data_IF_987341640168
#
_entry.id   IF_987341640168
#
_cell.length_a   1.000
_cell.length_b   1.000
_cell.length_c   1.000
_cell.angle_alpha   90.00
_cell.angle_beta   90.00
_cell.angle_gamma   90.00
#
_symmetry.space_group_name_H-M   'P 1'
#
loop_
_entity.id
_entity.type
_entity.pdbx_description
1 polymer ?
#
# COMPACT_ATOMS: atom_id res chain seq x y z
N UNK A 1 6.69 12.25 -8.85
CA UNK A 1 7.49 11.12 -8.65
C UNK A 1 7.21 10.11 -9.38
N UNK A 2 8.13 9.74 -10.52
CA UNK A 2 8.02 8.68 -11.46
C UNK A 2 7.99 7.25 -10.72
N UNK A 3 6.94 6.96 -10.39
CA UNK A 3 7.03 5.23 -10.09
C UNK A 3 6.96 4.58 -11.17
N UNK A 4 6.82 4.80 -12.36
CA UNK A 4 6.86 4.35 -13.48
C UNK A 4 8.02 3.86 -14.12
N UNK A 5 8.66 2.40 -14.58
CA UNK A 5 9.58 2.16 -14.58
C UNK A 5 9.78 1.86 -16.44
N UNK A 6 10.30 2.35 -16.71
CA UNK A 6 10.90 2.25 -18.41
C UNK A 6 11.07 0.59 -18.91
N UNK A 7 10.71 0.46 -19.90
CA UNK A 7 10.73 -0.88 -20.36
C UNK A 7 12.13 -1.67 -20.74
N UNK A 8 13.34 -0.55 -20.63
CA UNK A 8 14.36 -0.95 -20.78
C UNK A 8 15.28 -1.74 -19.24
N UNK A 9 14.19 -1.36 -18.11
CA UNK A 9 14.17 -1.89 -16.50
C UNK A 9 13.65 -2.97 -16.23
N UNK A 10 12.83 -3.32 -17.28
CA UNK A 10 12.14 -4.32 -16.71
C UNK A 10 12.87 -6.07 -17.04
N UNK A 11 12.36 -7.10 -16.28
CA UNK A 11 12.98 -8.44 -15.86
C UNK A 11 12.69 -8.67 -17.78
N UNK A 12 14.16 -9.44 -17.84
CA UNK A 12 13.89 -9.85 -19.46
C UNK A 12 13.48 -11.43 -18.92
N UNK A 13 13.19 -11.89 -17.83
CA UNK A 13 12.68 -13.20 -17.80
C UNK A 13 11.16 -13.37 -17.04
N UNK A 14 10.52 -12.78 -17.31
CA UNK A 14 9.50 -12.51 -16.98
C UNK A 14 8.63 -11.39 -16.84
N UNK A 15 8.62 -10.25 -16.83
CA UNK A 15 8.40 -9.24 -17.24
C UNK A 15 8.26 -9.02 -18.71
N UNK A 16 9.19 -9.13 -19.71
CA UNK A 16 8.91 -8.59 -20.92
C UNK A 16 8.37 -9.96 -21.86
N UNK A 17 8.61 -10.81 -21.10
CA UNK A 17 7.74 -12.31 -22.01
C UNK A 17 6.23 -12.10 -22.03
N UNK A 18 6.12 -11.10 -21.62
CA UNK A 18 4.29 -11.19 -20.31
C UNK A 18 4.13 -9.79 -21.20
N UNK A 19 5.09 -8.96 -21.50
CA UNK A 19 4.93 -7.49 -22.19
C UNK A 19 4.59 -8.49 -24.11
N UNK A 20 5.40 -8.73 -24.58
CA UNK A 20 5.29 -9.70 -25.24
C UNK A 20 4.17 -10.74 -26.38
N UNK A 21 3.60 -11.53 -24.99
CA UNK A 21 2.25 -11.78 -25.24
C UNK A 21 1.09 -11.79 -25.37
N UNK A 22 1.67 -9.91 -24.41
CA UNK A 22 0.21 -8.87 -24.31
C UNK A 22 0.63 -8.85 -26.35
N UNK A 23 1.43 -8.28 -26.52
CA UNK A 23 1.70 -7.44 -28.10
C UNK A 23 1.65 -8.07 -29.16
N UNK A 24 1.70 -9.81 -28.94
CA UNK A 24 1.54 -10.78 -29.71
C UNK A 24 0.13 -11.31 -29.75
N UNK A 25 -0.37 -11.10 -28.72
CA UNK A 25 -2.20 -11.61 -28.79
C UNK A 25 -2.87 -10.54 -28.53
N UNK A 26 -3.81 -9.65 -30.07
CA UNK A 26 -4.68 -8.85 -29.38
C UNK A 26 -5.52 -9.49 -29.26
N UNK A 27 -6.48 -9.14 -28.24
CA UNK A 27 -7.99 -9.04 -28.48
C UNK A 27 -8.44 -10.85 -27.29
N UNK A 28 -7.08 -11.04 -26.94
CA UNK A 28 -6.77 -12.10 -25.79
C UNK A 28 -6.75 -11.47 -24.23
N UNK A 29 -7.94 -11.66 -23.07
CA UNK A 29 -7.86 -11.71 -22.41
C UNK A 29 -6.27 -12.36 -21.11
N UNK A 30 -5.91 -11.30 -20.33
CA UNK A 30 -4.87 -12.38 -19.20
C UNK A 30 -4.79 -11.76 -18.08
N UNK A 31 -4.49 -13.04 -17.57
CA UNK A 31 -4.62 -13.01 -15.90
C UNK A 31 -3.14 -12.65 -15.20
N UNK A 32 -2.27 -11.80 -14.85
CA UNK A 32 -1.00 -11.29 -14.26
C UNK A 32 -1.76 -11.83 -12.57
N UNK A 33 -0.51 -12.55 -12.32
CA UNK A 33 -0.38 -13.00 -10.80
C UNK A 33 0.90 -12.50 -10.49
N UNK A 34 0.89 -12.65 -9.25
CA UNK A 34 2.22 -11.72 -8.80
C UNK A 34 2.49 -11.21 -7.20
N UNK A 35 3.44 -11.87 -6.23
CA UNK A 35 3.47 -11.23 -4.90
C UNK A 35 3.19 -9.40 -4.86
N UNK A 36 3.30 -9.36 -4.06
CA UNK A 36 3.48 -7.75 -3.35
C UNK A 36 4.69 -7.34 -3.88
N UNK A 37 4.79 -6.48 -4.23
CA UNK A 37 6.02 -5.65 -5.20
C UNK A 37 6.77 -6.67 -6.79
N UNK A 38 6.18 -7.37 -7.28
CA UNK A 38 6.36 -8.46 -8.72
C UNK A 38 6.33 -7.16 -9.66
N UNK A 39 5.62 -5.95 -9.48
CA UNK A 39 5.28 -5.09 -10.68
C UNK A 39 4.28 -5.02 -11.16
N UNK A 40 3.12 -5.55 -10.81
CA UNK A 40 1.98 -5.86 -11.51
C UNK A 40 1.65 -4.58 -12.26
N UNK A 41 1.08 -3.80 -11.56
CA UNK A 41 0.48 -2.09 -11.91
C UNK A 41 1.45 -1.84 -12.71
N UNK A 42 2.98 -1.60 -12.23
CA UNK A 42 3.67 -0.95 -13.23
C UNK A 42 3.80 -2.10 -15.08
N UNK A 43 3.35 -3.45 -15.14
CA UNK A 43 3.63 -4.05 -16.42
C UNK A 43 1.77 -3.73 -16.83
N UNK A 44 0.70 -3.81 -15.79
CA UNK A 44 -0.19 -2.83 -16.31
C UNK A 44 -0.63 -1.55 -17.23
N UNK A 45 0.28 -0.53 -17.36
CA UNK A 45 0.87 0.53 -17.38
C UNK A 45 1.52 0.17 -18.87
N UNK A 46 2.11 -1.07 -18.93
CA UNK A 46 2.89 -0.79 -19.99
C UNK A 46 2.39 -1.31 -21.11
N UNK A 47 0.98 -2.69 -20.59
CA UNK A 47 -0.21 -2.62 -21.76
C UNK A 47 -0.97 -1.77 -22.37
N UNK A 48 -1.10 -0.67 -21.53
CA UNK A 48 -1.77 0.52 -21.72
C UNK A 48 -0.81 1.31 -23.14
N UNK A 49 0.34 1.13 -22.81
CA UNK A 49 1.13 2.39 -23.43
C UNK A 49 1.79 1.22 -25.00
N UNK A 50 1.54 0.00 -24.51
CA UNK A 50 1.76 -1.32 -26.17
C UNK A 50 0.17 -1.36 -26.81
N UNK A 51 -1.02 -0.98 -26.07
CA UNK A 51 -2.26 -0.87 -26.76
C UNK A 51 -2.28 0.36 -27.61
N UNK A 52 -2.33 1.35 -26.78
CA UNK A 52 -2.71 3.22 -27.54
C UNK A 52 -0.82 3.64 -28.51
N UNK A 53 -0.15 2.18 -28.73
CA UNK A 53 0.73 2.94 -29.43
C UNK A 53 0.46 2.05 -30.76
N UNK A 54 -0.31 0.70 -30.84
CA UNK A 54 -1.33 -0.06 -31.96
C UNK A 54 -1.91 0.66 -32.30
N UNK A 55 -3.39 1.57 -31.42
CA UNK A 55 -4.82 2.00 -31.61
C UNK A 55 -4.42 3.14 -31.03
N UNK A 56 -3.86 4.44 -31.47
CA UNK A 56 -3.94 5.39 -30.41
C UNK A 56 -5.65 5.85 -30.09
N UNK A 57 -6.49 5.96 -30.77
CA UNK A 57 -7.88 5.97 -30.98
C UNK A 57 -8.43 4.71 -29.71
N UNK A 58 -7.77 4.06 -29.05
CA UNK A 58 -8.42 2.45 -28.23
C UNK A 58 -8.90 3.00 -27.31
N UNK A 59 -10.76 2.93 -26.80
CA UNK A 59 -11.30 3.63 -25.84
C UNK A 59 -10.55 2.25 -24.55
N UNK A 60 -9.54 2.78 -23.78
CA UNK A 60 -9.02 1.93 -22.54
C UNK A 60 -9.27 2.53 -21.08
N UNK A 61 -9.47 2.12 -20.12
CA UNK A 61 -9.59 2.35 -18.94
C UNK A 61 -8.85 1.26 -18.03
N UNK A 62 -8.40 1.89 -17.14
CA UNK A 62 -7.93 1.42 -15.61
C UNK A 62 -9.11 1.77 -14.88
N UNK A 63 -9.03 -0.19 -14.10
CA UNK A 63 -9.84 0.15 -12.77
C UNK A 63 -9.31 -0.26 -11.85
N UNK A 64 -9.76 0.26 -10.58
CA UNK A 64 -8.80 0.10 -9.08
C UNK A 64 -9.85 -0.13 -7.84
N UNK A 65 -9.41 -0.59 -7.25
CA UNK A 65 -10.42 -1.04 -6.20
C UNK A 65 -10.25 0.00 -5.15
N UNK A 66 -8.88 0.97 -4.75
CA UNK A 66 -9.04 1.82 -3.89
C UNK A 66 -9.00 3.02 -4.38
N UNK A 67 -9.10 4.48 -4.05
CA UNK A 67 -9.06 5.72 -4.43
C UNK A 67 -7.57 5.94 -4.36
N UNK A 68 -7.02 5.47 -3.46
CA UNK A 68 -5.71 5.83 -3.23
C UNK A 68 -4.89 5.34 -4.69
N UNK A 69 -4.80 4.67 -4.91
CA UNK A 69 -3.85 4.08 -6.09
C UNK A 69 -4.41 5.44 -7.17
N UNK A 70 -5.35 5.54 -7.73
CA UNK A 70 -6.02 6.57 -8.66
C UNK A 70 -5.05 7.61 -8.78
N UNK A 71 -4.74 8.65 -8.13
CA UNK A 71 -3.61 9.10 -7.24
C UNK A 71 -1.83 9.21 -8.21
N UNK A 72 -1.92 7.84 -7.72
CA UNK A 72 -0.98 6.78 -7.89
C UNK A 72 -0.67 6.43 -9.42
N UNK A 73 -1.44 6.16 -9.94
CA UNK A 73 -1.54 5.80 -11.27
C UNK A 73 -1.76 6.53 -12.07
N UNK A 74 -2.00 7.74 -11.85
CA UNK A 74 -1.95 8.87 -12.70
C UNK A 74 -0.98 9.92 -12.81
N UNK A 75 -0.52 9.66 -11.65
CA UNK A 75 1.09 10.37 -11.38
C UNK A 75 2.13 9.49 -12.26
N UNK A 76 2.04 8.26 -12.20
CA UNK A 76 2.50 7.33 -13.20
C UNK A 76 2.77 7.62 -14.86
N UNK A 77 1.18 7.97 -15.15
CA UNK A 77 0.95 7.84 -16.57
C UNK A 77 1.85 8.84 -17.59
N UNK A 78 2.36 8.98 -18.65
CA UNK A 78 2.62 9.68 -19.47
C UNK A 78 1.93 10.66 -20.12
N UNK A 79 2.44 12.04 -20.04
CA UNK A 79 1.67 12.78 -20.27
C UNK A 79 0.62 13.02 -21.54
N UNK A 80 0.99 12.49 -22.37
CA UNK A 80 0.36 12.32 -23.73
C UNK A 80 -0.82 11.18 -23.90
N UNK A 81 -0.91 10.41 -22.28
CA UNK A 81 -1.82 9.44 -21.92
C UNK A 81 -2.81 9.78 -20.55
N UNK A 82 -2.19 10.88 -19.91
CA UNK A 82 -3.04 11.78 -18.98
C UNK A 82 -4.27 11.83 -19.28
N UNK A 83 -5.57 11.40 -20.04
CA UNK A 83 -6.69 11.55 -20.25
C UNK A 83 -6.90 10.37 -20.13
N UNK A 84 -6.17 9.06 -19.93
CA UNK A 84 -7.28 7.74 -19.98
C UNK A 84 -7.61 7.83 -18.75
N UNK A 85 -8.88 7.49 -18.72
CA UNK A 85 -9.87 6.99 -17.59
C UNK A 85 -9.30 6.06 -16.35
N UNK A 86 -8.96 6.41 -15.26
CA UNK A 86 -8.30 5.90 -14.01
C UNK A 86 -10.25 6.45 -13.18
N UNK A 87 -10.52 5.04 -13.07
CA UNK A 87 -11.78 4.72 -11.78
C UNK A 87 -11.66 3.88 -10.84
N UNK A 88 -12.60 3.77 -10.06
CA UNK A 88 -12.75 2.39 -8.89
C UNK A 88 -13.32 1.85 -9.64
N UNK A 89 -13.66 0.78 -8.89
CA UNK A 89 -14.92 -0.56 -9.87
C UNK A 89 -16.33 0.04 -9.22
N UNK A 90 -16.68 0.74 -8.27
CA UNK A 90 -18.16 2.05 -7.69
C UNK A 90 -18.16 2.78 -9.02
N UNK A 91 -17.20 3.73 -8.94
CA UNK A 91 -17.81 4.32 -10.41
C UNK A 91 -17.60 3.66 -12.22
N UNK A 92 -16.61 2.68 -11.91
CA UNK A 92 -16.93 1.75 -13.49
C UNK A 92 -18.27 1.37 -13.66
N UNK A 93 -18.71 0.46 -12.54
CA UNK A 93 -20.00 0.03 -12.73
C UNK A 93 -21.30 1.10 -13.42
N UNK A 94 -21.11 2.10 -13.04
CA UNK A 94 -22.21 3.57 -13.71
C UNK A 94 -21.71 3.95 -15.18
N UNK A 95 -20.74 3.38 -15.62
CA UNK A 95 -20.58 3.72 -16.96
C UNK A 95 -21.31 2.67 -17.94
N UNK A 96 -21.59 2.81 -19.11
CA UNK A 96 -22.56 2.48 -19.68
C UNK A 96 -21.96 2.03 -21.32
N UNK A 97 -20.54 2.32 -21.33
CA UNK A 97 -19.78 2.38 -22.59
C UNK A 97 -18.93 0.89 -22.80
N UNK A 98 -18.74 1.02 -23.54
CA UNK A 98 -17.76 -0.59 -23.85
C UNK A 98 -16.48 0.12 -23.89
N UNK A 99 -15.50 -0.71 -24.14
CA UNK A 99 -13.20 -0.52 -24.01
C UNK A 99 -12.95 -1.14 -25.04
N UNK A 100 -12.08 -0.91 -25.68
CA UNK A 100 -11.14 -1.73 -26.47
C UNK A 100 -10.12 -2.21 -25.53
N UNK A 101 -9.79 -1.73 -23.99
CA UNK A 101 -9.06 -2.63 -23.18
C UNK A 101 -9.00 -1.95 -21.87
N UNK A 102 -9.71 -3.18 -21.26
CA UNK A 102 -10.07 -2.75 -19.79
C UNK A 102 -8.53 -3.88 -18.65
N UNK A 103 -7.78 -2.07 -18.00
CA UNK A 103 -7.20 -3.04 -17.28
C UNK A 103 -7.62 -2.90 -15.61
N UNK A 104 -7.39 -4.39 -14.98
CA UNK A 104 -8.13 -4.59 -13.72
C UNK A 104 -6.90 -4.64 -12.84
N UNK A 105 -6.53 -3.56 -11.60
CA UNK A 105 -5.73 -4.09 -10.48
C UNK A 105 -6.69 -4.46 -9.33
N UNK A 106 -5.74 -5.30 -8.64
CA UNK A 106 -6.38 -6.19 -7.34
C UNK A 106 -7.58 -7.27 -7.31
N UNK A 107 -8.06 -7.47 -8.56
CA UNK A 107 -8.68 -8.06 -9.11
C UNK A 107 -9.07 -9.32 -7.58
N UNK A 108 -8.40 -9.86 -7.21
CA UNK A 108 -8.87 -11.02 -6.02
C UNK A 108 -9.63 -9.99 -4.71
N UNK A 109 -10.54 -8.66 -4.73
CA UNK A 109 -11.02 -8.05 -4.18
C UNK A 109 -12.30 -7.89 -4.31
N UNK A 110 -12.39 -8.11 -5.86
CA UNK A 110 -13.76 -8.13 -6.56
C UNK A 110 -14.65 -9.57 -6.75
N UNK A 111 -15.69 -9.62 -6.37
CA UNK A 111 -17.01 -10.61 -5.98
C UNK A 111 -16.91 -11.10 -7.42
N UNK A 112 -17.18 -12.16 -7.84
CA UNK A 112 -17.49 -13.17 -9.25
C UNK A 112 -18.41 -12.18 -10.02
N UNK A 113 -19.69 -11.65 -9.63
CA UNK A 113 -20.51 -10.98 -10.60
C UNK A 113 -19.76 -9.49 -11.12
N UNK A 114 -19.10 -9.29 -10.17
CA UNK A 114 -18.11 -7.75 -10.60
C UNK A 114 -17.21 -8.06 -11.48
N UNK A 115 -16.73 -8.91 -11.59
CA UNK A 115 -15.44 -9.57 -12.60
C UNK A 115 -16.26 -9.49 -13.74
N UNK A 116 -17.25 -10.36 -13.87
CA UNK A 116 -18.19 -10.54 -14.94
C UNK A 116 -18.91 -9.39 -15.78
N UNK A 117 -19.17 -8.56 -14.73
CA UNK A 117 -19.70 -6.90 -15.52
C UNK A 117 -18.80 -6.18 -15.75
N UNK A 118 -17.44 -6.24 -15.57
CA UNK A 118 -16.81 -5.65 -15.67
C UNK A 118 -16.16 -6.49 -17.45
N UNK A 119 -16.22 -8.15 -17.35
CA UNK A 119 -15.78 -8.56 -18.76
C UNK A 119 -17.41 -8.09 -20.32
N UNK A 120 -18.56 -8.10 -19.51
CA UNK A 120 -18.89 -7.26 -20.04
C UNK A 120 -19.58 -6.39 -20.97
N UNK A 121 -18.36 -5.13 -20.68
CA UNK A 121 -18.31 -3.93 -21.01
C UNK A 121 -17.06 -3.88 -22.22
N UNK A 122 -16.56 -5.11 -22.75
CA UNK A 122 -15.59 -4.69 -23.52
C UNK A 122 -16.07 -4.89 -24.85
N UNK A 123 -15.50 -4.34 -25.23
CA UNK A 123 -15.94 -4.39 -27.63
C UNK A 123 -15.48 -5.83 -28.12
N UNK A 124 -16.33 -6.01 -28.91
CA UNK A 124 -16.18 -7.31 -29.68
C UNK A 124 -14.72 -8.01 -29.90
N UNK A 125 -14.16 -6.80 -30.26
CA UNK A 125 -12.89 -7.56 -29.69
C UNK A 125 -11.70 -6.84 -29.02
N UNK A 126 -12.78 -6.61 -28.18
CA UNK A 126 -11.94 -5.80 -26.26
C UNK A 126 -11.45 -7.22 -25.60
N UNK A 127 -10.08 -6.87 -25.06
CA UNK A 127 -9.73 -7.42 -24.08
C UNK A 127 -10.01 -6.74 -22.58
N UNK A 128 -9.44 -7.26 -21.70
CA UNK A 128 -9.32 -7.61 -20.22
C UNK A 128 -7.57 -7.93 -19.69
N UNK A 129 -7.34 -7.35 -18.91
CA UNK A 129 -6.17 -6.99 -18.36
C UNK A 129 -6.02 -7.04 -16.89
N UNK A 130 -6.43 -8.34 -16.35
CA UNK A 130 -6.90 -8.54 -14.85
C UNK A 130 -5.04 -8.88 -13.77
N UNK A 131 -5.06 -7.95 -13.15
CA UNK A 131 -3.68 -8.08 -12.13
C UNK A 131 -3.92 -8.56 -10.47
N UNK A 132 -3.34 -9.30 -9.83
CA UNK A 132 -3.64 -9.50 -8.84
C UNK A 132 -2.91 -10.57 -7.61
N UNK A 133 -3.00 -10.39 -6.50
CA UNK A 133 -2.23 -10.92 -5.38
C UNK A 133 -3.19 -11.72 -4.97
N UNK A 134 -3.31 -13.13 -4.55
CA UNK A 134 -4.10 -14.03 -3.88
C UNK A 134 -3.77 -13.28 -2.40
N UNK A 135 -2.69 -13.53 -1.88
CA UNK A 135 -2.01 -13.39 -0.54
C UNK A 135 -2.81 -11.86 0.14
N UNK A 136 -3.37 -10.83 -0.73
CA UNK A 136 -3.35 -9.79 -0.44
C UNK A 136 -4.96 -9.53 -0.51
N UNK A 137 -5.79 -10.34 -0.59
CA UNK A 137 -7.50 -10.74 -0.26
C UNK A 137 -7.87 -10.26 1.24
N UNK A 138 -8.64 -9.24 1.28
CA UNK A 138 -8.73 -8.50 2.69
C UNK A 138 -10.24 -8.43 2.30
N UNK A 139 -10.75 -9.27 1.67
CA UNK A 139 -12.11 -9.34 1.77
C UNK A 139 -13.00 -10.41 1.63
N UNK A 140 -14.19 -11.02 1.80
CA UNK A 140 -14.70 -12.04 2.94
C UNK A 140 -15.40 -12.92 1.54
N UNK A 141 -15.38 -11.73 0.24
CA UNK A 141 -15.90 -12.20 -0.92
C UNK A 141 -15.39 -13.33 -1.81
N UNK A 142 -13.64 -13.39 -1.15
CA UNK A 142 -12.72 -14.22 -1.99
C UNK A 142 -11.84 -15.68 -0.58
N UNK A 143 -12.95 -16.00 0.06
CA UNK A 143 -12.44 -16.50 1.49
C UNK A 143 -12.06 -17.96 0.95
N UNK A 144 -12.29 -18.33 -0.62
CA UNK A 144 -12.16 -19.90 -1.19
C UNK A 144 -10.95 -20.32 -1.97
N UNK A 145 -10.21 -20.47 -1.95
CA UNK A 145 -8.96 -20.55 -3.12
C UNK A 145 -9.87 -21.58 -4.80
N UNK A 146 -10.71 -22.66 -3.97
CA UNK A 146 -11.91 -22.68 -5.32
C UNK A 146 -12.05 -21.03 -5.92
N UNK A 147 -12.72 -20.39 -5.19
CA UNK A 147 -13.76 -19.23 -6.13
C UNK A 147 -12.30 -18.43 -7.27
N UNK A 148 -11.22 -18.15 -6.51
CA UNK A 148 -10.47 -17.64 -7.75
C UNK A 148 -10.13 -18.95 -8.85
N UNK A 149 -10.32 -19.91 -8.78
CA UNK A 149 -10.09 -20.67 -9.46
C UNK A 149 -11.25 -21.13 -10.42
N UNK A 150 -12.58 -20.36 -9.87
CA UNK A 150 -13.77 -19.85 -10.94
C UNK A 150 -13.18 -18.77 -11.26
N UNK A 151 -12.74 -17.57 -10.44
CA UNK A 151 -12.58 -16.19 -11.24
C UNK A 151 -11.66 -16.73 -12.48
N UNK A 152 -10.95 -17.71 -12.35
CA UNK A 152 -10.36 -18.02 -13.72
C UNK A 152 -10.87 -18.91 -14.89
N UNK A 153 -12.22 -19.13 -14.68
CA UNK A 153 -13.31 -19.20 -15.65
C UNK A 153 -13.87 -18.26 -16.08
N UNK A 154 -14.12 -17.28 -15.89
CA UNK A 154 -14.79 -16.25 -15.76
C UNK A 154 -14.52 -15.05 -17.34
N UNK A 155 -13.32 -15.08 -17.51
CA UNK A 155 -12.58 -14.70 -18.85
C UNK A 155 -12.36 -16.18 -19.51
N UNK A 156 -13.52 -16.48 -20.16
CA UNK A 156 -13.21 -17.85 -20.67
C UNK A 156 -12.10 -17.46 -21.90
N UNK A 157 -10.79 -18.48 -21.59
CA UNK A 157 -9.86 -18.34 -22.52
C UNK A 157 -8.68 -17.31 -21.60
N UNK A 158 -8.53 -16.68 -20.71
CA UNK A 158 -7.54 -15.54 -20.51
C UNK A 158 -6.03 -16.83 -19.79
N UNK A 159 -4.96 -16.04 -20.32
CA UNK A 159 -4.03 -16.74 -20.69
C UNK A 159 -3.45 -16.29 -18.96
N UNK A 160 -2.93 -17.75 -18.67
CA UNK A 160 -2.43 -16.84 -17.05
C UNK A 160 -0.93 -16.61 -16.90
N UNK A 161 -0.36 -15.79 -16.47
CA UNK A 161 1.04 -15.16 -15.92
C UNK A 161 1.55 -14.88 -14.76
N UNK A 162 2.41 -16.51 -13.92
CA UNK A 162 2.58 -15.63 -12.66
C UNK A 162 4.36 -14.90 -12.60
N UNK A 163 4.14 -13.87 -11.79
CA UNK A 163 5.81 -13.40 -11.43
C UNK A 163 6.09 -14.38 -10.08
N UNK A 164 7.13 -14.82 -10.14
CA UNK A 164 7.30 -15.56 -9.04
C UNK A 164 8.94 -14.30 -8.49
N UNK A 165 9.33 -12.97 -8.91
CA UNK A 165 10.54 -12.77 -8.85
C UNK A 165 9.92 -10.80 -8.03
N UNK A 166 10.13 -10.80 -7.03
CA UNK A 166 9.81 -9.77 -5.75
C UNK A 166 10.68 -8.60 -6.06
N UNK A 167 10.45 -7.43 -6.53
CA UNK A 167 11.63 -6.33 -6.54
C UNK A 167 11.34 -5.27 -5.86
N UNK A 168 10.33 -5.33 -4.91
CA UNK A 168 10.31 -4.32 -3.91
C UNK A 168 10.87 -4.47 -2.60
N UNK A 169 10.32 -5.71 -1.87
CA UNK A 169 10.42 -6.31 -0.92
C UNK A 169 11.84 -6.51 -0.53
N UNK A 170 12.63 -6.34 0.79
CA UNK A 170 13.85 -6.75 1.35
C UNK A 170 13.51 -8.48 1.76
N UNK A 171 14.59 -8.84 1.99
CA UNK A 171 14.86 -10.06 2.22
C UNK A 171 13.75 -10.46 4.18
N UNK A 172 14.45 -9.32 4.33
CA UNK A 172 13.79 -9.44 5.82
C UNK A 172 12.17 -8.73 5.82
N UNK A 173 11.76 -8.11 5.04
CA UNK A 173 10.34 -7.95 5.20
C UNK A 173 9.64 -9.13 4.44
N UNK A 174 10.57 -9.71 3.95
CA UNK A 174 9.65 -10.83 3.04
C UNK A 174 9.59 -12.21 4.35
N UNK A 175 10.67 -12.39 4.84
CA UNK A 175 11.20 -13.42 6.22
C UNK A 175 9.70 -13.44 7.49
N UNK A 176 9.56 -11.94 7.89
CA UNK A 176 8.48 -11.80 8.85
C UNK A 176 7.02 -11.28 8.57
N UNK A 177 7.03 -11.37 6.74
CA UNK A 177 5.59 -10.99 6.70
C UNK A 177 5.12 -12.66 5.92
N UNK A 178 5.86 -13.48 5.80
CA UNK A 178 5.24 -14.87 5.39
C UNK A 178 4.01 -15.32 6.34
N UNK A 179 4.64 -15.19 7.97
CA UNK A 179 3.56 -16.23 8.94
C UNK A 179 2.20 -15.07 8.22
N UNK A 180 1.88 -14.30 7.91
CA UNK A 180 0.47 -14.16 7.67
C UNK A 180 -0.08 -13.68 5.96
N UNK A 181 1.15 -14.70 5.40
CA UNK A 181 0.69 -15.06 3.75
C UNK A 181 -0.26 -16.42 3.84
N UNK A 182 -1.34 -16.37 3.28
CA UNK A 182 -2.31 -17.49 2.47
C UNK A 182 -1.36 -18.54 1.82
N UNK A 183 -0.47 -18.41 1.12
CA UNK A 183 0.69 -19.18 0.24
C UNK A 183 2.00 -18.92 0.52
N UNK A 184 1.94 -19.59 1.83
CA UNK A 184 3.34 -19.07 2.49
C UNK A 184 4.88 -20.00 1.67
N UNK A 185 4.49 -21.08 1.79
CA UNK A 185 5.12 -21.83 0.74
C UNK A 185 6.09 -21.65 -0.47
N UNK A 186 4.49 -21.16 -1.53
CA UNK A 186 5.12 -20.07 -2.44
C UNK A 186 5.66 -18.86 -2.32
N UNK A 187 5.25 -18.28 -1.85
CA UNK A 187 5.68 -16.94 -1.05
C UNK A 187 7.46 -17.04 -0.48
N UNK A 188 7.88 -17.69 -0.13
CA UNK A 188 9.11 -18.23 0.46
C UNK A 188 10.15 -18.99 -0.50
N UNK A 189 9.04 -19.12 -1.31
CA UNK A 189 9.57 -19.64 -2.77
C UNK A 189 10.17 -18.47 -3.56
N UNK A 190 9.74 -17.75 -3.50
CA UNK A 190 9.47 -16.33 -4.24
C UNK A 190 11.03 -15.85 -4.27
N UNK A 191 11.68 -15.57 -5.43
CA UNK A 191 12.78 -14.60 -5.62
C UNK A 191 12.95 -13.41 -5.16
N UNK A 192 13.61 -12.63 -4.14
CA UNK A 192 13.59 -11.69 -3.34
C UNK A 192 14.64 -10.93 -4.61
N UNK A 193 14.51 -10.07 -5.63
CA UNK A 193 15.69 -9.49 -6.49
C UNK A 193 16.42 -8.12 -5.33
N UNK A 194 17.56 -8.35 -5.17
CA UNK A 194 18.55 -7.85 -3.77
C UNK A 194 18.75 -6.44 -4.42
N UNK A 195 18.18 -5.59 -4.27
CA UNK A 195 18.61 -4.25 -4.46
C UNK A 195 18.39 -3.30 -3.31
N UNK A 196 17.46 -4.44 -1.85
CA UNK A 196 17.63 -3.12 -0.74
C UNK A 196 17.57 -4.78 0.10
N UNK A 197 18.46 -5.14 0.30
CA UNK A 197 18.90 -6.73 0.80
C UNK A 197 18.54 -6.20 2.89
N UNK A 198 18.96 -5.38 3.24
CA UNK A 198 19.31 -5.48 4.38
C UNK A 198 18.11 -3.97 4.91
N UNK A 199 16.69 -3.68 4.73
CA UNK A 199 15.68 -3.10 5.06
C UNK A 199 15.82 -3.26 7.11
N UNK A 200 16.16 -2.18 6.77
CA UNK A 200 15.92 -1.70 9.06
C UNK A 200 14.64 -2.09 9.28
N UNK A 201 14.42 -3.31 10.16
CA UNK A 201 13.05 -3.37 11.08
C UNK A 201 13.60 -2.80 12.02
N UNK A 202 12.79 -1.78 13.08
CA UNK A 202 12.74 -1.56 13.88
C UNK A 202 11.58 -2.11 14.99
N UNK A 203 11.74 -2.28 16.10
CA UNK A 203 10.67 -2.65 17.63
C UNK A 203 10.62 -1.55 18.82
N UNK A 204 9.93 -0.42 18.30
CA UNK A 204 10.41 0.45 19.44
C UNK A 204 9.14 0.16 20.80
N UNK A 205 9.24 -0.23 21.93
CA UNK A 205 9.22 0.00 23.14
C UNK A 205 8.47 1.27 24.25
N UNK A 206 7.70 1.39 23.81
CA UNK A 206 6.75 2.44 24.71
C UNK A 206 7.02 2.06 26.14
N UNK A 207 6.69 2.95 27.19
CA UNK A 207 5.92 2.55 28.68
C UNK A 207 4.39 2.65 28.66
N UNK A 208 3.80 3.48 27.67
CA UNK A 208 2.31 4.24 27.75
C UNK A 208 2.13 4.31 26.78
N UNK A 209 1.01 4.24 26.17
CA UNK A 209 0.67 5.13 24.92
C UNK A 209 0.70 6.63 24.67
N UNK A 210 0.84 7.09 25.62
CA UNK A 210 0.94 8.95 25.48
C UNK A 210 2.50 9.26 25.39
N UNK A 211 3.59 7.86 25.58
CA UNK A 211 4.99 7.93 25.00
C UNK A 211 5.16 7.45 23.95
N UNK A 212 4.03 6.39 23.51
CA UNK A 212 4.66 6.06 22.12
C UNK A 212 3.58 6.78 21.18
N UNK A 213 2.62 7.75 21.78
CA UNK A 213 2.27 8.64 20.93
C UNK A 213 2.98 9.83 20.31
N UNK A 214 3.56 10.62 21.72
CA UNK A 214 4.83 11.15 21.15
C UNK A 214 6.12 11.23 20.67
N UNK A 215 6.52 10.27 20.51
CA UNK A 215 7.16 9.43 20.24
C UNK A 215 7.51 9.00 18.22
N UNK A 216 6.07 8.32 18.33
CA UNK A 216 5.60 8.85 16.98
C UNK A 216 5.34 9.93 15.93
N UNK A 217 5.18 10.53 16.33
CA UNK A 217 4.45 12.06 16.23
C UNK A 217 5.93 12.44 15.56
N UNK A 218 7.14 12.54 16.79
CA UNK A 218 8.20 13.38 16.45
C UNK A 218 8.80 12.65 15.77
N UNK A 219 9.06 11.77 15.90
CA UNK A 219 10.10 10.60 14.65
C UNK A 219 9.45 10.77 13.41
N UNK A 220 8.26 10.00 13.60
CA UNK A 220 7.65 10.97 12.10
C UNK A 220 7.79 11.71 10.75
N UNK A 221 7.54 12.73 11.79
CA UNK A 221 8.30 14.74 11.46
C UNK A 221 9.66 14.80 10.99
N UNK A 222 10.44 14.09 11.98
CA UNK A 222 12.09 14.26 11.75
C UNK A 222 12.23 13.42 10.42
N UNK A 223 11.55 12.56 9.80
CA UNK A 223 11.79 11.61 8.41
C UNK A 223 10.77 12.56 7.72
N UNK A 224 9.45 13.43 8.04
CA UNK A 224 9.20 14.02 6.78
C UNK A 224 9.77 15.35 7.04
N UNK A 225 10.44 15.97 7.56
CA UNK A 225 11.30 17.07 7.43
C UNK A 225 12.45 16.56 6.89
N UNK A 226 13.16 15.48 7.09
CA UNK A 226 14.01 15.17 5.96
C UNK A 226 13.83 15.11 4.66
N UNK A 227 12.61 14.71 4.01
CA UNK A 227 11.83 14.88 2.74
C UNK A 227 11.60 13.72 2.42
N UNK A 228 11.62 12.18 3.53
CA UNK A 228 11.21 10.84 3.13
C UNK A 228 9.92 10.37 2.63
N UNK A 229 8.83 11.48 3.37
CA UNK A 229 7.16 11.39 3.30
C UNK A 229 7.31 9.97 4.16
N UNK A 230 6.97 9.94 5.31
CA UNK A 230 6.49 8.76 5.94
C UNK A 230 5.39 8.39 5.94
N UNK A 231 4.67 7.01 6.04
CA UNK A 231 3.44 6.75 6.28
C UNK A 231 3.28 5.70 7.74
N UNK A 232 2.36 6.16 8.09
CA UNK A 232 1.64 5.70 9.53
C UNK A 232 0.27 4.98 9.29
N UNK A 233 0.62 3.92 9.14
CA UNK A 233 -0.45 2.48 8.90
C UNK A 233 -0.98 2.28 10.59
N UNK A 234 -2.38 2.33 10.08
CA UNK A 234 -3.30 2.37 11.58
C UNK A 234 -4.32 1.40 10.93
N UNK A 235 -4.56 0.56 11.72
CA UNK A 235 -5.50 -0.84 11.74
C UNK A 235 -7.29 0.16 11.28
N UNK A 236 -7.58 0.83 12.48
CA UNK A 236 -8.87 1.78 12.24
C UNK A 236 -9.01 3.00 12.28
N UNK A 237 -10.19 3.44 11.77
CA UNK A 237 -10.05 5.12 12.00
C UNK A 237 -10.67 5.47 13.33
N UNK A 238 -10.76 5.09 14.36
CA UNK A 238 -11.06 5.58 15.39
C UNK A 238 -10.09 5.95 16.59
N UNK A 239 -8.74 4.58 16.52
CA UNK A 239 -7.49 4.99 16.49
C UNK A 239 -6.63 5.79 15.87
N UNK A 240 -6.92 6.37 14.42
CA UNK A 240 -6.58 7.45 13.78
C UNK A 240 -7.33 8.77 14.39
N UNK A 241 -8.10 8.96 14.41
CA UNK A 241 -8.66 10.26 15.13
C UNK A 241 -7.97 10.32 16.63
N UNK A 242 -7.92 9.23 17.40
CA UNK A 242 -6.91 9.39 18.73
C UNK A 242 -5.46 9.94 18.63
N UNK A 243 -5.39 9.23 18.01
CA UNK A 243 -3.47 9.94 17.67
C UNK A 243 -3.78 11.29 16.79
N UNK A 244 -4.87 11.50 15.81
CA UNK A 244 -4.86 13.28 15.75
C UNK A 244 -4.84 14.22 16.46
N UNK A 245 -5.40 13.50 17.58
CA UNK A 245 -5.94 14.44 18.87
C UNK A 245 -4.81 14.41 19.63
N UNK A 246 -3.79 13.44 19.69
CA UNK A 246 -2.63 13.33 20.74
C UNK A 246 -1.45 14.36 20.00
N UNK A 247 -1.69 14.16 18.72
CA UNK A 247 -0.95 15.61 18.16
C UNK A 247 -0.96 16.76 18.46
N UNK A 248 -2.28 17.17 18.27
CA UNK A 248 -2.73 18.38 17.95
C UNK A 248 -2.66 18.68 19.80
N UNK A 249 -2.84 18.23 20.68
CA UNK A 249 -2.26 18.32 22.44
C UNK A 249 -0.74 18.34 22.28
N UNK A 250 -0.32 17.44 21.98
CA UNK A 250 1.47 17.78 21.70
C UNK A 250 2.05 19.43 21.35
N UNK A 251 1.39 19.66 20.05
CA UNK A 251 1.74 20.82 19.30
C UNK A 251 1.04 21.94 20.07
N UNK A 252 -0.23 22.13 20.77
CA UNK A 252 -0.89 22.86 21.72
C UNK A 252 -1.77 23.62 20.89
N UNK A 253 -2.35 22.96 19.91
CA UNK A 253 -3.48 23.13 19.04
C UNK A 253 -4.65 22.91 19.16
N UNK A 254 -5.41 23.88 18.53
CA UNK A 254 -7.05 23.18 18.96
C UNK A 254 -7.41 22.21 18.90
N UNK A 255 -8.21 21.21 19.32
CA UNK A 255 -8.47 20.20 19.29
C UNK A 255 -9.66 20.15 18.06
N UNK A 256 -10.18 18.66 17.65
CA UNK A 256 -11.05 18.35 16.50
C UNK A 256 -12.11 18.90 17.08
N UNK A 257 -13.10 19.44 16.49
CA UNK A 257 -14.09 19.05 16.50
C UNK A 257 -15.37 18.30 16.69
N UNK A 258 -15.81 17.78 17.72
CA UNK A 258 -17.27 16.47 17.35
C UNK A 258 -18.16 16.29 16.67
N UNK A 259 -18.44 17.52 16.01
CA UNK A 259 -19.35 17.65 14.79
C UNK A 259 -18.50 16.77 13.55
N UNK A 260 -17.05 16.81 13.44
CA UNK A 260 -17.13 16.40 12.10
C UNK A 260 -16.51 14.45 12.05
N UNK A 261 -17.25 14.43 13.09
CA UNK A 261 -17.10 12.71 13.86
C UNK A 261 -18.73 12.25 13.96
N UNK A 262 -19.82 13.03 13.21
CA UNK A 262 -20.88 12.59 13.43
C UNK A 262 -21.82 11.17 12.17
N UNK A 263 -22.59 10.50 12.63
CA UNK A 263 -23.13 9.29 12.54
C UNK A 263 -22.65 8.21 11.65
N UNK A 264 -21.55 8.18 12.18
CA UNK A 264 -20.58 7.16 11.85
C UNK A 264 -19.71 7.69 10.21
N UNK A 265 -19.74 8.57 9.76
CA UNK A 265 -18.80 9.24 8.85
C UNK A 265 -18.35 10.24 9.36
N UNK A 266 -17.05 10.44 9.72
CA UNK A 266 -15.75 10.85 9.69
C UNK A 266 -15.50 12.04 8.28
N UNK A 267 -15.48 13.29 8.58
CA UNK A 267 -15.01 14.06 7.35
C UNK A 267 -13.63 14.77 7.97
N UNK A 268 -13.13 13.57 6.83
CA UNK A 268 -12.00 13.78 6.79
C UNK A 268 -10.90 14.35 6.36
N UNK A 269 -12.06 15.71 4.88
CA UNK A 269 -11.16 16.58 4.51
C UNK A 269 -11.07 18.16 5.41
N UNK A 270 -11.94 17.78 6.52
CA UNK A 270 -12.26 18.88 7.86
C UNK A 270 -11.03 18.82 8.64
N UNK A 271 -10.79 17.33 8.91
CA UNK A 271 -9.84 17.31 9.55
C UNK A 271 -8.18 17.62 8.78
N UNK A 272 -8.62 17.36 7.95
CA UNK A 272 -6.92 17.80 6.90
C UNK A 272 -7.07 19.31 6.88
N UNK A 273 -7.74 19.72 6.68
CA UNK A 273 -7.89 21.46 6.18
C UNK A 273 -7.70 22.02 8.20
N UNK A 274 -8.31 21.49 8.89
CA UNK A 274 -7.83 21.87 10.22
C UNK A 274 -6.37 21.84 10.93
N UNK A 275 -6.04 20.24 10.44
CA UNK A 275 -4.59 20.09 10.80
C UNK A 275 -3.60 20.90 10.03
N UNK A 276 -4.00 21.68 8.71
CA UNK A 276 -3.29 22.15 7.65
C UNK A 276 -3.43 24.13 8.28
N UNK A 277 -4.62 24.40 8.49
CA UNK A 277 -4.33 25.47 9.24
C UNK A 277 -3.85 25.76 10.35
N UNK A 278 -3.79 24.44 11.29
CA UNK A 278 -2.69 25.14 12.55
C UNK A 278 -1.33 24.75 12.69
N UNK A 279 -0.63 24.54 11.06
CA UNK A 279 0.50 23.95 10.56
C UNK A 279 0.96 22.63 10.95
N UNK A 280 -0.16 21.65 11.12
CA UNK A 280 0.32 20.22 11.55
C UNK A 280 0.40 19.90 9.93
N UNK A 281 2.12 19.10 9.59
CA UNK A 281 2.45 18.85 8.44
C UNK A 281 1.97 17.57 9.06
N UNK A 282 1.01 16.96 9.15
CA UNK A 282 -0.06 15.56 9.02
C UNK A 282 -1.06 15.66 8.25
N UNK A 283 -1.26 14.43 7.32
CA UNK A 283 -2.48 14.58 6.55
C UNK A 283 -3.00 13.08 6.77
N UNK A 284 -4.33 13.23 6.79
CA UNK A 284 -4.86 11.14 6.60
C UNK A 284 -5.50 11.36 5.16
N UNK A 285 -4.62 10.09 4.63
CA UNK A 285 -4.76 9.57 3.27
C UNK A 285 -6.22 8.69 2.97
N UNK A 286 -6.83 8.50 1.79
CA UNK A 286 -7.56 7.54 2.09
C UNK A 286 -9.58 8.21 1.35
N UNK A 287 -10.03 7.08 1.13
CA UNK A 287 -11.84 7.19 0.91
C UNK A 287 -11.28 8.74 0.47
N UNK A 288 -10.84 9.14 -0.99
CA UNK A 288 -10.71 10.21 -1.81
C UNK A 288 -10.28 11.53 -0.68
N UNK A 289 -9.82 11.62 0.41
CA UNK A 289 -9.49 12.35 0.74
C UNK A 289 -7.77 12.52 0.99
N UNK A 290 -7.50 13.75 1.01
CA UNK A 290 -5.40 13.78 1.17
C UNK A 290 -4.99 13.34 -0.64
N UNK A 291 -3.60 13.55 -0.73
CA UNK A 291 -2.92 13.42 -1.82
C UNK A 291 -1.76 13.25 -1.81
N UNK A 292 -1.33 12.54 -2.20
CA UNK A 292 -0.02 11.58 -2.52
C UNK A 292 1.28 13.12 -2.73
N UNK A 293 0.36 13.67 -4.24
CA UNK A 293 1.60 15.22 -4.45
C UNK A 293 1.80 15.77 -3.53
N UNK A 294 0.46 16.10 -3.41
CA UNK A 294 0.90 17.03 -1.98
C UNK A 294 1.59 16.85 -0.52
N UNK A 295 1.51 15.72 -0.15
CA UNK A 295 1.89 14.90 0.50
C UNK A 295 3.85 15.22 0.73
N UNK A 296 4.10 14.76 -0.55
CA UNK A 296 5.41 14.79 -0.98
C UNK A 296 6.20 16.33 -1.37
N UNK A 297 5.14 17.36 -2.22
CA UNK A 297 5.49 18.45 -2.27
C UNK A 297 5.59 19.46 -0.97
N UNK A 298 4.86 19.39 0.63
CA UNK A 298 4.69 20.07 1.84
C UNK A 298 5.40 18.93 2.66
N UNK A 299 6.16 17.96 2.16
CA UNK A 299 6.81 16.78 3.02
C UNK A 299 6.20 16.62 4.70
N UNK A 300 4.73 16.10 4.22
CA UNK A 300 3.87 15.90 5.30
C UNK A 300 3.95 14.36 5.72
N UNK A 301 3.46 14.19 6.86
CA UNK A 301 3.67 13.17 7.16
C UNK A 301 1.84 12.27 6.78
N UNK A 302 2.04 11.11 6.48
CA UNK A 302 1.08 10.49 5.99
C UNK A 302 0.15 9.46 7.23
N UNK A 303 -1.35 9.60 7.11
CA UNK A 303 -1.93 8.74 8.14
C UNK A 303 -2.72 8.12 7.45
N UNK A 304 -2.79 6.19 7.40
CA UNK A 304 -3.73 5.85 6.14
C UNK A 304 -3.90 4.56 7.55
N UNK A 305 -5.52 3.60 6.41
CA UNK A 305 -5.79 2.72 7.18
C UNK A 305 -5.02 1.73 6.74
N UNK A 306 -4.97 1.09 6.96
CA UNK A 306 -4.08 -0.62 6.32
C UNK A 306 -4.94 -1.33 5.19
N UNK A 307 -6.57 -0.96 5.02
CA UNK A 307 -7.07 -1.10 4.04
C UNK A 307 -6.79 -0.21 2.63
N UNK A 308 -6.83 0.65 3.43
CA UNK A 308 -6.54 2.32 2.04
C UNK A 308 -5.20 2.03 2.07
N UNK A 309 -3.89 1.52 2.73
CA UNK A 309 -2.49 1.22 2.26
C UNK A 309 -2.13 -0.05 0.79
N UNK A 310 -3.37 -0.29 0.73
CA UNK A 310 -3.31 -1.63 -0.62
C UNK A 310 -3.14 -1.04 -1.91
N UNK A 311 -2.17 -1.81 -2.44
CA UNK A 311 -1.63 -1.41 -3.76
C UNK A 311 -0.47 0.18 -3.21
N UNK A 312 -0.42 0.48 -2.66
CA UNK A 312 0.32 1.68 -2.49
C UNK A 312 1.90 1.54 -1.63
N UNK A 313 2.87 1.78 -1.75
CA UNK A 313 3.97 2.06 -1.09
C UNK A 313 4.65 3.00 -0.38
N UNK A 314 5.83 3.00 0.20
CA UNK A 314 6.24 4.15 0.68
C UNK A 314 7.83 3.65 1.67
N UNK A 315 8.37 4.87 1.38
CA UNK A 315 10.17 4.81 1.49
C UNK A 315 9.93 3.95 3.29
N UNK A 316 9.19 4.83 3.83
CA UNK A 316 9.19 4.74 5.62
C UNK A 316 7.87 4.78 6.02
N UNK A 317 7.52 3.33 6.65
CA UNK A 317 6.68 2.68 7.22
C UNK A 317 6.37 2.51 8.52
N UNK A 318 5.19 3.55 9.60
CA UNK A 318 5.30 3.19 10.46
C UNK A 318 4.17 2.41 10.95
N UNK A 319 4.10 1.04 11.78
CA UNK A 319 3.06 0.42 12.21
C UNK A 319 2.84 0.46 13.78
N UNK A 320 2.26 1.12 14.24
CA UNK A 320 1.74 1.59 15.94
C UNK A 320 0.84 1.14 16.51
N UNK A 321 0.90 1.15 17.92
CA UNK A 321 -0.25 0.43 18.69
C UNK A 321 0.08 -0.77 18.89
N UNK A 322 1.07 -1.70 18.67
CA UNK A 322 1.04 -3.18 18.49
C UNK A 322 1.10 -3.54 19.94
N UNK A 323 -0.06 -3.30 20.58
CA UNK A 323 -0.15 -3.74 22.21
C UNK A 323 -1.52 -4.85 22.30
N UNK A 324 -1.38 -5.39 23.23
CA UNK A 324 -2.09 -6.72 23.28
C UNK A 324 -3.57 -6.59 23.25
N UNK A 325 -4.11 -5.67 23.47
CA UNK A 325 -5.38 -4.77 23.68
C UNK A 325 -5.79 -4.39 21.97
N UNK A 326 -4.91 -4.14 21.51
CA UNK A 326 -5.52 -3.36 19.91
C UNK A 326 -6.02 -4.35 19.59
N UNK A 327 -6.93 -3.52 18.83
CA UNK A 327 -7.51 -4.81 17.63
C UNK A 327 -7.32 -4.60 16.28
N UNK A 328 -6.83 -5.40 15.19
CA UNK A 328 -6.92 -5.21 14.13
C UNK A 328 -8.35 -5.32 13.56
N UNK A 329 -8.45 -4.59 12.48
CA UNK A 329 -10.13 -4.75 12.21
C UNK A 329 -10.32 -6.36 11.58
N UNK A 330 -11.62 -6.62 11.57
CA UNK A 330 -12.14 -8.08 11.06
C UNK A 330 -12.06 -9.53 12.10
N UNK A 331 -12.00 -10.60 11.58
CA UNK A 331 -11.65 -11.52 12.37
C UNK A 331 -10.23 -11.68 11.82
N UNK A 332 -9.69 -13.16 12.60
CA UNK A 332 -8.23 -13.41 12.79
C UNK A 332 -8.19 -13.26 11.15
N UNK A 333 -8.64 -14.20 10.30
CA UNK A 333 -8.26 -14.06 8.99
C UNK A 333 -7.79 -12.94 8.26
N UNK A 334 -8.99 -12.19 8.11
CA UNK A 334 -8.84 -10.85 7.64
C UNK A 334 -7.74 -9.87 8.58
N UNK A 335 -7.47 -9.94 9.66
CA UNK A 335 -6.41 -9.44 10.12
C UNK A 335 -5.14 -9.54 10.18
N UNK A 336 -5.25 -11.36 9.93
CA UNK A 336 -3.72 -11.30 9.30
C UNK A 336 -3.86 -11.20 7.96
N UNK A 337 -4.32 -10.72 7.13
CA UNK A 337 -4.64 -10.15 5.19
C UNK A 337 -3.87 -8.73 5.59
N UNK A 338 -4.41 -8.23 6.30
CA UNK A 338 -4.32 -6.60 6.39
C UNK A 338 -3.23 -6.48 7.00
N UNK A 339 -2.54 -7.11 8.20
CA UNK A 339 -1.19 -7.35 9.04
C UNK A 339 -0.16 -7.35 7.76
N UNK A 340 -0.27 -8.03 6.92
CA UNK A 340 0.53 -8.98 5.30
C UNK A 340 0.66 -7.36 4.84
N UNK A 341 -0.44 -7.10 4.09
CA UNK A 341 -1.11 -6.14 3.86
C UNK A 341 0.01 -4.90 4.25
N UNK A 342 -0.35 -4.50 5.52
CA UNK A 342 0.80 -3.29 6.11
C UNK A 342 2.42 -3.70 6.41
N UNK A 343 2.90 -4.55 6.44
CA UNK A 343 4.24 -5.14 6.55
C UNK A 343 4.59 -4.66 5.17
N UNK A 344 4.32 -5.25 4.02
CA UNK A 344 4.84 -5.15 2.56
C UNK A 344 4.53 -3.79 2.29
N UNK A 345 4.57 -2.56 2.92
CA UNK A 345 4.17 -1.37 2.51
C UNK A 345 5.70 -0.30 2.36
N UNK A 346 6.53 -1.10 3.17
CA UNK A 346 7.82 -0.31 3.35
C UNK A 346 8.82 -0.58 2.08
N UNK A 347 9.48 0.41 1.91
CA UNK A 347 10.32 -0.18 0.92
C UNK A 347 11.88 0.04 1.31
N UNK A 348 12.16 0.99 2.25
CA UNK A 348 13.43 1.29 3.17
C UNK A 348 13.59 1.13 4.23
N UNK A 349 12.53 1.08 5.23
CA UNK A 349 12.38 1.23 6.54
C UNK A 349 11.26 1.20 6.90
N UNK A 350 11.22 -0.03 8.36
CA UNK A 350 9.98 -0.34 8.43
C UNK A 350 9.98 -0.31 10.31
N UNK A 351 9.35 0.28 10.82
CA UNK A 351 9.24 0.53 12.48
C UNK A 351 7.83 0.03 12.86
N UNK A 352 7.72 -0.91 13.95
CA UNK A 352 6.80 -1.34 14.70
C UNK A 352 7.04 -0.77 16.22
N UNK A 353 5.61 -0.44 16.48
CA UNK A 353 5.98 0.09 18.08
C UNK A 353 4.68 -0.75 19.04
N UNK A 354 4.77 -0.80 20.28
CA UNK A 354 3.89 -1.16 20.94
C UNK A 354 4.07 -0.44 22.54
N UNK A 355 2.57 -0.21 23.26
CA UNK A 355 3.20 0.73 24.55
C UNK A 355 2.72 -0.77 25.66
N UNK A 356 3.01 -0.66 27.06
CA UNK A 356 2.89 -1.39 27.75
C UNK A 356 4.15 -2.95 28.20
N UNK A 357 3.31 -3.70 28.66
CA UNK A 357 4.16 -4.94 28.75
C UNK A 357 3.94 -5.82 28.13
N UNK A 358 2.49 -5.90 27.89
CA UNK A 358 2.28 -7.27 27.03
C UNK A 358 2.13 -6.72 25.08
N UNK A 359 2.92 -7.26 24.19
CA UNK A 359 2.88 -7.37 22.74
C UNK A 359 1.60 -7.73 22.55
N UNK A 360 0.97 -7.21 21.47
CA UNK A 360 -0.03 -7.78 19.86
C UNK A 360 0.72 -9.19 19.84
N UNK A 361 -0.52 -10.55 19.57
CA UNK A 361 0.09 -11.50 19.62
C UNK A 361 0.40 -11.43 17.41
N UNK A 362 0.26 -10.52 17.17
CA UNK A 362 1.22 -10.50 16.06
C UNK A 362 2.71 -10.21 15.84
N UNK A 363 3.28 -9.81 17.38
CA UNK A 363 4.56 -9.93 17.03
C UNK A 363 5.07 -10.96 17.83
N UNK A 364 5.76 -12.30 16.78
CA UNK A 364 5.65 -13.69 16.62
C UNK A 364 7.51 -13.20 17.32
N UNK A 365 8.00 -14.09 17.72
CA UNK A 365 9.35 -14.41 17.63
C UNK A 365 9.80 -14.11 16.46
N UNK A 366 9.48 -14.54 15.51
CA UNK A 366 9.91 -14.31 13.99
C UNK A 366 10.36 -12.56 13.99
N UNK A 367 9.23 -12.18 14.13
CA UNK A 367 9.09 -10.67 13.72
C UNK A 367 10.29 -10.15 15.29
N UNK A 368 9.78 -10.46 16.28
CA UNK A 368 11.16 -9.89 17.03
C UNK A 368 12.79 -10.23 16.58
N UNK A 369 12.73 -11.19 16.07
CA UNK A 369 14.41 -11.64 16.02
C UNK A 369 14.81 -11.12 14.46
N UNK A 370 13.95 -10.33 13.71
CA UNK A 370 14.59 -9.70 13.13
C UNK A 370 14.44 -7.98 12.99
N UNK A 371 14.18 -7.84 14.45
CA UNK A 371 14.01 -6.27 14.70
C UNK A 371 15.00 -5.75 15.24
N UNK A 372 15.59 -4.77 15.16
CA UNK A 372 16.72 -3.68 15.92
C UNK A 372 15.38 -2.94 17.50
N UNK A 373 15.67 -3.37 18.62
CA UNK A 373 14.68 -3.23 19.67
C UNK A 373 15.71 -1.85 20.03
N UNK A 374 14.26 -0.93 20.52
CA UNK A 374 14.76 0.32 21.32
C UNK A 374 13.39 1.28 21.97
N UNK A 375 14.21 1.99 22.87
CA UNK A 375 12.94 2.49 24.00
C UNK A 375 12.84 3.60 23.51
N UNK A 376 11.45 4.09 23.57
CA UNK A 376 10.65 5.32 22.93
C UNK A 376 11.07 6.96 23.56
N UNK A 377 11.41 6.36 25.26
CA UNK A 377 12.33 7.39 26.08
C UNK A 377 13.51 7.59 25.38
N UNK A 378 14.38 6.55 24.66
CA UNK A 378 15.77 6.61 24.57
C UNK A 378 15.79 7.49 22.88
N UNK A 379 14.79 7.13 22.28
CA UNK A 379 14.25 7.81 20.97
C UNK A 379 14.25 9.41 21.19
N UNK A 380 12.69 9.36 22.03
CA UNK A 380 12.63 10.82 22.43
C UNK A 380 13.96 11.99 22.83
N UNK A 381 14.98 11.52 23.70
CA UNK A 381 15.86 12.10 24.02
C UNK A 381 16.96 12.49 22.67
N UNK A 382 16.89 11.57 22.09
CA UNK A 382 18.15 11.92 20.82
C UNK A 382 17.41 12.39 20.21
N UNK A 383 15.99 12.60 19.65
CA UNK A 383 15.06 13.61 18.72
C UNK A 383 15.33 15.25 19.47
N UNK A 384 15.47 15.57 20.94
CA UNK A 384 15.43 16.36 21.30
C UNK A 384 16.71 17.21 21.77
N UNK A 385 17.88 16.16 22.05
CA UNK A 385 18.83 16.47 21.93
C UNK A 385 20.05 16.15 20.90
N UNK A 386 20.08 16.38 19.59
CA UNK A 386 20.66 15.72 18.53
C UNK A 386 22.31 15.72 18.99
N UNK A 387 22.87 16.91 19.60
CA UNK A 387 24.44 17.21 19.75
C UNK A 387 24.84 16.18 21.13
N UNK A 388 23.91 15.55 21.92
CA UNK A 388 24.60 14.97 22.82
C UNK A 388 24.83 13.07 22.65
N UNK A 389 24.53 12.63 21.39
CA UNK A 389 25.24 11.55 21.23
C UNK A 389 26.02 11.08 20.54
N UNK A 390 27.19 11.64 20.99
CA UNK A 390 28.52 11.20 20.43
C UNK A 390 29.06 10.77 21.47
N UNK A 391 29.34 9.37 22.07
CA UNK A 391 29.87 8.59 22.32
C UNK A 391 29.47 7.12 22.69
N UNK A 392 29.52 6.07 21.47
CA UNK A 392 29.78 4.58 21.30
C UNK A 392 29.38 4.67 19.70
N UNK A 393 31.05 4.22 19.43
CA UNK A 393 31.03 3.78 18.01
C UNK A 393 30.00 2.90 17.27
N UNK A 394 29.05 2.85 16.47
CA UNK A 394 29.28 1.77 15.45
C UNK A 394 28.21 2.85 14.46
N UNK A 395 28.94 2.64 12.98
CA UNK A 395 28.74 3.54 11.97
C UNK A 395 26.97 4.10 11.45
N UNK A 396 26.39 5.34 11.76
CA UNK A 396 25.48 5.63 10.96
C UNK A 396 25.47 5.55 9.46
N UNK A 397 25.56 4.78 8.52
CA UNK A 397 25.88 4.93 7.00
C UNK A 397 24.74 6.19 6.79
N UNK A 398 24.87 7.53 6.78
CA UNK A 398 24.18 8.35 5.91
C UNK A 398 24.52 8.23 4.25
N UNK A 399 23.52 7.54 3.80
CA UNK A 399 23.41 7.76 1.74
C UNK A 399 22.44 8.87 1.53
#
# INVERSE_FOLDING_TARGET
MAWFIPATRLDPTEQLPFLQQIENNPGKNFWLKGFAGSGKSVLLLHCLLIDKRKNPNSKAIIVLYTYSLIDMIKGGLPNEYANTEVLTFYQFRHKHENYDLILVDEIQDLPEHDIREICSKTTTNGRVIFAGDINQSIYDHSSSNDKINEILKIPQNATVTSLNKIWRLSRRIRKISAEYCNDRQNYEAAQVMDFNANVPVSLIKADNLEQECQWLWKSSKEYGDAGYVPAILISNKDSILKFISSVLKIENKPQLNFEWINNGEIQFNLINNHLESNGIKLQYLGNKFGSFKKAHSDNLVTIITFHSSKGLDFKTVFIPFLSHDYQIYGDLTIAKALFFVALTRSREQLILSHSGIKMHPFLTTTIISECTIKNAGDELRRIQNPLGGVNNGEDVVVI
#
